data_IF_175985603662
#
_entry.id   IF_175985603662
#
_cell.length_a   1.000
_cell.length_b   1.000
_cell.length_c   1.000
_cell.angle_alpha   90.00
_cell.angle_beta   90.00
_cell.angle_gamma   90.00
#
_symmetry.space_group_name_H-M   'P 1'
#
loop_
_entity.id
_entity.type
_entity.pdbx_description
1 polymer ?
#
# COMPACT_ATOMS: atom_id res chain seq x y z
N UNK A 1 10.68 17.64 6.97
CA UNK A 1 9.33 17.67 5.94
C UNK A 1 8.90 16.67 6.03
N UNK A 2 7.07 16.74 5.79
CA UNK A 2 6.19 15.74 5.75
C UNK A 2 6.06 15.78 4.42
N UNK A 3 6.14 14.33 3.59
CA UNK A 3 5.74 13.83 2.24
C UNK A 3 4.52 12.79 1.85
N UNK A 4 3.95 12.49 3.12
CA UNK A 4 2.80 11.34 2.79
C UNK A 4 2.22 11.03 3.99
N UNK A 5 1.29 10.11 4.09
CA UNK A 5 0.86 9.39 4.91
C UNK A 5 0.85 7.56 3.96
N UNK A 6 1.20 6.80 4.65
CA UNK A 6 0.72 5.14 4.27
C UNK A 6 -0.56 4.59 6.20
N UNK A 7 -1.12 4.45 5.51
CA UNK A 7 -1.88 3.66 6.78
C UNK A 7 -2.42 2.22 6.65
N UNK A 8 -2.24 1.33 7.51
CA UNK A 8 -3.45 0.18 7.62
C UNK A 8 -5.07 0.45 8.30
N UNK A 9 -5.44 0.13 7.71
CA UNK A 9 -6.99 0.02 8.50
C UNK A 9 -7.79 -1.25 8.22
N UNK A 10 -8.72 -1.19 8.97
CA UNK A 10 -9.62 -2.56 8.77
C UNK A 10 -9.15 -4.09 9.47
N UNK A 11 -8.24 -3.59 10.47
CA UNK A 11 -7.92 -4.61 10.80
C UNK A 11 -8.93 -5.66 11.75
N UNK A 12 -9.92 -4.88 12.35
CA UNK A 12 -10.93 -5.96 13.28
C UNK A 12 -11.80 -6.38 11.50
N UNK A 13 -12.44 -5.63 10.85
CA UNK A 13 -13.08 -6.58 10.23
C UNK A 13 -12.84 -7.23 8.75
N UNK A 14 -11.87 -8.29 8.92
CA UNK A 14 -11.63 -9.24 8.06
C UNK A 14 -11.10 -8.46 6.79
N UNK A 15 -10.97 -7.31 6.91
CA UNK A 15 -10.30 -6.70 5.25
C UNK A 15 -9.23 -5.94 5.72
N UNK A 16 -8.16 -5.79 6.07
CA UNK A 16 -6.80 -4.94 6.32
C UNK A 16 -6.76 -4.39 5.31
N UNK A 17 -6.63 -3.32 5.18
CA UNK A 17 -6.56 -2.09 3.61
C UNK A 17 -5.10 -1.81 4.00
N UNK A 18 -4.35 -1.63 3.05
CA UNK A 18 -3.69 -0.06 2.73
C UNK A 18 -3.60 0.52 1.83
N UNK A 19 -3.52 2.17 2.49
CA UNK A 19 -3.36 3.21 1.51
C UNK A 19 -2.91 4.35 1.51
N UNK A 20 -2.29 4.59 0.66
CA UNK A 20 -0.76 5.22 0.64
C UNK A 20 -1.49 6.73 -0.15
N UNK A 21 -0.84 7.92 0.46
CA UNK A 21 -1.10 9.44 -0.06
C UNK A 21 0.27 10.30 0.38
N UNK A 22 1.10 10.36 -1.05
CA UNK A 22 2.22 10.90 -1.24
C UNK A 22 2.07 12.24 -1.90
N UNK A 23 2.43 13.04 -1.24
CA UNK A 23 2.64 14.96 -2.07
C UNK A 23 2.86 14.35 -3.68
N UNK A 24 2.20 15.03 -4.71
CA UNK A 24 2.52 14.96 -6.34
C UNK A 24 3.80 15.13 -6.55
N UNK A 25 4.54 15.98 -5.87
CA UNK A 25 5.48 16.91 -6.26
C UNK A 25 6.55 15.52 -5.95
N UNK A 26 6.34 14.71 -4.99
CA UNK A 26 7.47 13.18 -4.94
C UNK A 26 7.08 11.89 -5.38
N UNK A 27 5.98 12.51 -6.42
CA UNK A 27 6.05 11.10 -7.09
C UNK A 27 7.21 10.73 -7.75
N UNK A 28 7.42 9.23 -8.36
CA UNK A 28 8.56 8.70 -8.83
C UNK A 28 9.88 8.72 -8.22
N UNK A 29 9.57 9.15 -7.02
CA UNK A 29 11.40 9.06 -5.93
C UNK A 29 10.90 7.58 -5.69
N UNK A 30 10.37 7.10 -5.50
CA UNK A 30 9.81 5.42 -4.76
C UNK A 30 9.65 5.28 -3.20
N UNK A 31 9.46 6.48 -2.50
CA UNK A 31 9.04 6.76 -1.68
C UNK A 31 7.57 5.85 -1.22
N UNK A 32 6.77 6.10 -1.69
CA UNK A 32 5.51 5.46 -1.95
C UNK A 32 5.33 4.10 -1.88
N UNK A 33 6.56 3.81 -2.68
CA UNK A 33 6.23 1.86 -3.13
C UNK A 33 7.40 2.10 -1.70
N UNK A 34 8.42 2.59 -1.28
CA UNK A 34 9.24 1.47 0.35
C UNK A 34 8.31 2.15 1.80
N UNK A 35 7.37 2.74 1.54
CA UNK A 35 6.38 2.77 2.55
C UNK A 35 5.44 1.65 2.72
N UNK A 36 4.85 1.79 1.21
CA UNK A 36 4.11 0.38 1.41
C UNK A 36 4.91 -1.08 1.27
N UNK A 37 6.19 -1.60 0.97
CA UNK A 37 6.38 -2.69 1.00
C UNK A 37 6.46 -2.66 2.75
N UNK A 38 7.13 -2.12 2.95
CA UNK A 38 7.36 -1.51 4.80
C UNK A 38 5.66 -1.96 5.33
N UNK A 39 5.33 -1.44 4.94
CA UNK A 39 3.81 -1.93 5.81
C UNK A 39 3.30 -3.02 5.54
N UNK A 40 3.77 -3.34 4.40
CA UNK A 40 3.32 -4.78 4.20
C UNK A 40 4.13 -5.74 4.90
N UNK A 41 5.22 -5.56 5.00
CA UNK A 41 6.20 -6.72 5.39
C UNK A 41 5.32 -6.42 7.42
N UNK A 42 5.82 -5.12 7.69
CA UNK A 42 5.06 -5.16 9.21
C UNK A 42 3.47 -6.04 9.39
N UNK A 43 2.45 -5.94 8.40
CA UNK A 43 1.35 -6.14 8.62
C UNK A 43 1.96 -8.28 8.65
N UNK A 44 2.39 -8.57 8.00
CA UNK A 44 3.20 -9.97 7.68
C UNK A 44 3.44 -10.48 8.58
N UNK A 45 4.90 -10.05 9.22
CA UNK A 45 5.51 -10.33 10.08
C UNK A 45 5.57 -9.73 11.53
N UNK A 46 5.06 -8.84 11.90
CA UNK A 46 4.68 -8.55 13.00
C UNK A 46 3.07 -8.96 13.43
N UNK A 47 1.99 -7.77 12.80
CA UNK A 47 0.71 -8.39 12.84
C UNK A 47 0.12 -9.60 12.66
N UNK A 48 1.15 -10.81 11.83
CA UNK A 48 0.59 -11.98 11.29
C UNK A 48 -0.52 -12.41 10.44
N UNK A 49 -0.99 -11.18 10.12
CA UNK A 49 -1.97 -11.05 8.70
C UNK A 49 -1.55 -12.27 7.47
N UNK A 50 -2.49 -12.73 6.92
CA UNK A 50 -2.46 -13.82 5.91
C UNK A 50 -2.94 -13.18 4.32
N UNK A 51 -3.60 -12.00 4.55
CA UNK A 51 -3.60 -11.21 3.16
C UNK A 51 -4.20 -9.98 3.73
N UNK A 52 -4.01 -9.01 2.57
CA UNK A 52 -4.47 -7.96 2.67
C UNK A 52 -4.61 -7.13 1.54
N UNK A 53 -5.33 -6.03 1.50
CA UNK A 53 -6.14 -5.58 0.31
C UNK A 53 -4.98 -4.09 0.47
N UNK A 54 -4.46 -3.34 -1.21
CA UNK A 54 -3.94 -2.18 -1.12
C UNK A 54 -4.88 -1.53 -2.03
N UNK A 55 -5.63 -0.78 -1.40
CA UNK A 55 -6.52 0.74 -2.36
C UNK A 55 -5.79 1.44 -2.82
N UNK A 56 -6.26 1.54 -3.89
CA UNK A 56 -5.67 2.22 -5.20
C UNK A 56 -6.76 3.46 -5.48
N UNK A 57 -6.00 4.36 -5.51
CA UNK A 57 -7.49 5.53 -5.95
C UNK A 57 -7.46 5.79 -7.64
N UNK A 58 -8.17 5.75 -8.04
CA UNK A 58 -8.30 5.26 -9.70
C UNK A 58 -7.95 6.37 -10.69
N UNK A 59 -7.42 7.76 -10.31
CA UNK A 59 -7.00 8.52 -11.05
C UNK A 59 -5.09 8.74 -10.50
N UNK A 60 -5.23 7.78 -9.43
CA UNK A 60 -3.30 7.93 -9.55
C UNK A 60 -2.82 7.19 -10.24
N UNK A 61 -1.78 7.71 -11.14
CA UNK A 61 -0.81 6.51 -12.04
C UNK A 61 0.36 6.37 -11.02
N UNK A 62 0.40 6.77 -10.18
CA UNK A 62 1.70 6.70 -9.21
C UNK A 62 1.40 5.45 -8.32
N UNK A 63 0.12 5.26 -7.70
CA UNK A 63 -0.24 4.18 -6.60
C UNK A 63 -0.77 2.81 -7.92
N UNK A 64 -1.26 3.13 -9.07
CA UNK A 64 -1.41 2.34 -10.06
C UNK A 64 -0.02 1.12 -10.12
N UNK A 65 1.23 1.72 -10.65
CA UNK A 65 2.71 1.03 -10.87
C UNK A 65 3.32 0.79 -9.69
N UNK A 66 3.07 1.47 -8.31
CA UNK A 66 2.91 0.55 -7.08
C UNK A 66 2.52 -0.67 -6.95
N UNK A 67 0.73 -0.76 -7.16
CA UNK A 67 0.09 -1.78 -7.47
C UNK A 67 0.74 -3.33 -8.25
N UNK A 68 1.11 -2.74 -9.31
CA UNK A 68 1.93 -3.28 -10.54
C UNK A 68 3.14 -4.09 -9.94
N UNK A 69 4.01 -3.22 -9.34
CA UNK A 69 4.94 -3.55 -9.15
C UNK A 69 4.84 -4.80 -7.68
N UNK A 70 3.68 -4.62 -6.55
CA UNK A 70 3.47 -5.24 -5.66
C UNK A 70 3.12 -6.66 -6.28
N UNK A 71 2.21 -6.75 -7.11
CA UNK A 71 1.74 -8.21 -7.71
C UNK A 71 2.68 -8.95 -8.14
N UNK A 72 3.44 -8.32 -8.47
CA UNK A 72 5.10 -9.21 -9.00
C UNK A 72 5.57 -9.78 -8.04
N UNK A 73 5.78 -9.30 -7.17
CA UNK A 73 6.30 -9.33 -5.76
C UNK A 73 5.66 -10.47 -4.23
N UNK A 74 4.26 -10.07 -4.30
CA UNK A 74 3.63 -10.38 -2.93
C UNK A 74 2.29 -11.17 -3.68
N UNK A 75 2.23 -12.80 -3.30
CA UNK A 75 0.97 -13.61 -3.07
C UNK A 75 -0.20 -13.49 -2.64
N UNK A 76 0.25 -12.60 -1.66
CA UNK A 76 -0.92 -12.47 -0.52
C UNK A 76 -1.58 -11.25 -0.54
N UNK A 77 -1.26 -10.20 -1.70
CA UNK A 77 -2.08 -8.85 -1.75
C UNK A 77 -3.07 -9.22 -3.19
N UNK A 78 -4.47 -8.02 -2.30
CA UNK A 78 -5.05 -7.60 -3.39
C UNK A 78 -5.47 -6.75 -3.98
N UNK A 79 -5.52 -5.96 -4.89
CA UNK A 79 -5.90 -4.92 -5.57
C UNK A 79 -7.05 -4.22 -5.19
N UNK A 80 -7.51 -3.18 -4.41
CA UNK A 80 -8.86 -2.90 -4.89
C UNK A 80 -8.94 -1.72 -5.47
N UNK A 81 -9.52 -1.07 -6.24
CA UNK A 81 -10.28 0.63 -6.64
C UNK A 81 -11.23 0.87 -6.38
N UNK A 82 -11.25 2.01 -5.17
CA UNK A 82 -11.90 3.05 -4.38
C UNK A 82 -11.78 4.13 -4.97
#
# INVERSE_FOLDING_TARGET
>A
MFIGLCGLHGLKNEAPTVRLGVKEQRYGHKFGRDAVETLIKFAFEELGLRQLYYSVAEKNWANQKIAEALDRKVSNTKKIYS
#
